data_IF_739679708559
#
_entry.id   IF_739679708559
#
_cell.length_a   1.000
_cell.length_b   1.000
_cell.length_c   1.000
_cell.angle_alpha   90.00
_cell.angle_beta   90.00
_cell.angle_gamma   90.00
#
_symmetry.space_group_name_H-M   'P 1'
#
loop_
_entity.id
_entity.type
_entity.pdbx_description
1 polymer ?
#
# COMPACT_ATOMS: atom_id res chain seq x y z
N UNK A 1 -6.11 20.35 11.90
CA UNK A 1 -6.49 19.19 11.55
C UNK A 1 -7.96 19.89 10.67
N UNK A 2 -7.33 20.71 10.00
CA UNK A 2 -8.09 21.91 9.00
C UNK A 2 -8.77 21.75 7.55
N UNK A 3 -8.13 20.02 7.57
CA UNK A 3 -9.19 20.09 6.04
C UNK A 3 -10.93 19.34 6.05
N UNK A 4 -11.09 19.17 7.52
CA UNK A 4 -12.35 18.48 7.83
C UNK A 4 -13.37 19.29 8.92
N UNK A 5 -12.32 20.16 9.67
CA UNK A 5 -12.77 20.92 10.67
C UNK A 5 -13.89 21.88 10.56
N UNK A 6 -13.82 22.34 9.15
CA UNK A 6 -14.79 23.75 9.00
C UNK A 6 -15.18 23.24 7.70
N UNK A 7 -15.60 22.31 7.21
CA UNK A 7 -16.09 21.99 5.84
C UNK A 7 -17.52 22.11 6.25
N UNK A 8 -18.59 22.32 5.83
CA UNK A 8 -20.31 22.04 5.94
C UNK A 8 -20.12 20.65 5.30
N UNK A 9 -19.63 19.49 5.00
CA UNK A 9 -19.88 18.58 4.82
C UNK A 9 -18.62 17.66 5.54
N UNK A 10 -19.22 17.30 6.33
CA UNK A 10 -17.68 15.65 7.19
C UNK A 10 -18.31 14.48 5.89
N UNK A 11 -16.55 13.79 6.13
CA UNK A 11 -16.85 12.20 4.89
C UNK A 11 -17.02 11.34 6.59
N UNK A 12 -17.50 10.28 6.04
CA UNK A 12 -18.14 8.82 7.02
C UNK A 12 -18.12 8.04 6.03
N UNK A 13 -18.03 7.03 6.68
CA UNK A 13 -17.89 5.35 5.72
C UNK A 13 -19.13 4.83 6.49
N UNK A 14 -19.83 4.22 6.06
CA UNK A 14 -21.17 3.11 6.84
C UNK A 14 -20.72 1.76 6.30
N UNK A 15 -21.00 0.98 6.99
CA UNK A 15 -21.47 -0.71 6.60
C UNK A 15 -22.70 -0.61 6.29
N UNK A 16 -22.69 -2.46 5.90
CA UNK A 16 -24.26 -2.38 5.01
C UNK A 16 -25.00 -2.69 6.03
N UNK A 17 -25.32 -2.41 7.22
CA UNK A 17 -25.87 -1.79 8.25
C UNK A 17 -26.61 -0.31 8.68
N UNK A 18 -25.72 0.69 7.81
CA UNK A 18 -25.84 2.21 7.67
C UNK A 18 -25.52 2.48 9.53
N UNK A 19 -24.46 1.59 9.90
CA UNK A 19 -23.47 1.87 11.17
C UNK A 19 -22.28 2.87 10.70
N UNK A 20 -22.01 3.79 11.63
CA UNK A 20 -20.94 4.67 11.41
C UNK A 20 -19.45 3.75 11.16
N UNK A 21 -19.12 2.93 10.33
CA UNK A 21 -17.54 2.57 10.15
C UNK A 21 -16.41 3.47 10.77
N UNK A 22 -16.49 4.61 9.85
CA UNK A 22 -15.39 5.83 10.53
C UNK A 22 -15.67 6.95 9.99
N UNK A 23 -15.29 8.29 10.88
CA UNK A 23 -15.33 9.10 10.03
C UNK A 23 -13.42 9.51 10.25
N UNK A 24 -13.06 9.63 8.87
CA UNK A 24 -11.55 9.70 8.57
C UNK A 24 -11.25 11.16 8.94
N UNK A 25 -9.65 10.87 9.41
CA UNK A 25 -9.33 11.91 9.77
C UNK A 25 -9.27 11.97 11.05
N UNK A 26 -10.46 11.47 11.79
CA UNK A 26 -10.81 11.93 13.25
C UNK A 26 -11.34 10.61 14.33
N UNK A 27 -12.01 9.68 13.85
CA UNK A 27 -12.32 8.84 14.66
C UNK A 27 -12.65 7.26 14.22
N UNK A 28 -12.70 6.23 14.29
CA UNK A 28 -12.75 4.98 14.07
C UNK A 28 -14.07 4.62 15.16
N UNK A 29 -15.13 3.44 14.27
CA UNK A 29 -16.36 3.19 15.27
C UNK A 29 -15.61 2.15 16.28
N UNK A 30 -16.20 2.35 17.37
CA UNK A 30 -16.13 1.08 18.26
C UNK A 30 -16.57 -0.21 18.11
N UNK A 31 -17.24 -0.27 17.13
CA UNK A 31 -17.66 -1.67 16.64
C UNK A 31 -16.82 -2.29 15.48
N UNK A 32 -15.64 -1.78 14.99
CA UNK A 32 -14.87 -1.65 13.91
C UNK A 32 -13.35 -1.92 14.85
N UNK A 33 -13.36 -1.79 16.00
CA UNK A 33 -11.89 -1.68 16.84
C UNK A 33 -11.10 -3.14 16.57
N UNK A 34 -10.04 -3.08 16.09
CA UNK A 34 -9.18 -3.61 16.51
C UNK A 34 -8.80 -4.13 17.69
N UNK A 35 -8.65 -5.77 18.15
CA UNK A 35 -7.86 -6.06 19.34
C UNK A 35 -6.78 -7.17 18.93
N UNK A 36 -6.35 -8.30 19.99
CA UNK A 36 -5.45 -8.86 19.84
C UNK A 36 -6.08 -10.11 18.97
N UNK A 37 -7.02 -10.44 19.09
CA UNK A 37 -7.92 -11.46 19.03
C UNK A 37 -8.39 -11.16 17.39
N UNK A 38 -8.14 -10.11 16.70
CA UNK A 38 -9.00 -9.58 15.33
C UNK A 38 -7.84 -10.70 14.40
N UNK A 39 -8.10 -11.47 13.37
CA UNK A 39 -8.01 -12.29 12.08
C UNK A 39 -7.50 -11.90 11.11
N UNK A 40 -9.10 -11.29 10.80
CA UNK A 40 -8.60 -10.42 9.66
C UNK A 40 -9.12 -8.86 9.51
N UNK A 41 -7.88 -8.09 8.63
CA UNK A 41 -8.20 -6.71 9.27
C UNK A 41 -8.83 -6.00 7.82
N UNK A 42 -9.85 -4.78 7.59
CA UNK A 42 -9.99 -4.35 6.69
C UNK A 42 -9.12 -2.73 6.86
N UNK A 43 -8.09 -2.78 5.55
CA UNK A 43 -7.46 -1.41 5.88
C UNK A 43 -8.09 -0.21 5.05
N UNK A 44 -8.73 0.77 5.77
CA UNK A 44 -9.01 1.78 4.54
C UNK A 44 -8.21 3.03 4.57
N UNK A 45 -7.92 3.93 3.54
CA UNK A 45 -7.18 5.34 3.66
C UNK A 45 -7.78 5.76 2.71
N UNK A 46 -7.71 7.40 3.88
CA UNK A 46 -8.94 8.26 2.61
C UNK A 46 -7.97 9.83 2.67
N UNK A 47 -7.33 9.45 1.55
CA UNK A 47 -6.71 10.83 1.34
C UNK A 47 -7.12 11.86 -0.25
N UNK A 48 -6.25 13.38 -0.28
CA UNK A 48 -7.04 14.11 -1.14
C UNK A 48 -5.71 13.95 -2.38
N UNK A 49 -4.67 13.12 -1.94
CA UNK A 49 -3.50 13.07 -3.01
C UNK A 49 -3.56 11.56 -3.19
N UNK A 50 -2.73 11.80 -4.66
CA UNK A 50 -2.28 10.21 -5.54
C UNK A 50 -1.36 9.43 -4.31
N UNK A 51 -0.67 9.58 -3.29
CA UNK A 51 0.20 8.99 -2.98
C UNK A 51 -0.39 7.48 -1.92
N UNK A 52 -2.39 7.78 -1.91
CA UNK A 52 -3.07 6.71 -1.43
C UNK A 52 -2.10 5.31 -1.54
N UNK A 53 -2.27 4.82 -2.73
CA UNK A 53 -1.44 3.82 -2.95
C UNK A 53 -0.43 3.60 -1.99
N UNK A 54 0.19 4.52 -1.88
CA UNK A 54 1.58 3.90 -1.18
C UNK A 54 1.36 3.98 0.01
N UNK A 55 0.93 4.87 0.93
CA UNK A 55 0.39 4.21 1.92
C UNK A 55 -0.51 3.12 2.38
N UNK A 56 -1.00 2.62 1.22
CA UNK A 56 -1.89 1.24 1.50
C UNK A 56 -0.96 0.09 1.40
N UNK A 57 -0.06 0.19 0.46
CA UNK A 57 1.02 -0.84 0.23
C UNK A 57 2.19 -0.72 1.03
N UNK A 58 2.50 0.05 1.90
CA UNK A 58 3.54 0.19 3.21
C UNK A 58 2.77 -0.29 4.31
N UNK A 59 1.04 0.03 4.32
CA UNK A 59 0.86 -0.75 5.60
C UNK A 59 0.05 -2.20 5.77
N UNK A 60 0.15 -2.77 4.11
CA UNK A 60 -0.22 -4.30 3.90
C UNK A 60 1.78 -4.84 4.13
N UNK A 61 2.39 -4.50 3.77
CA UNK A 61 3.65 -4.85 3.92
C UNK A 61 4.33 -4.80 5.24
N UNK A 62 4.06 -3.92 6.03
CA UNK A 62 3.98 -3.94 7.89
C UNK A 62 3.53 -5.18 8.14
N UNK A 63 2.02 -5.40 7.87
CA UNK A 63 1.89 -6.92 8.46
C UNK A 63 2.37 -7.88 7.53
N UNK A 64 2.60 -8.04 6.42
CA UNK A 64 3.41 -9.26 5.73
C UNK A 64 4.42 -9.52 6.64
N UNK A 65 5.46 -8.64 7.44
CA UNK A 65 6.80 -8.78 8.14
C UNK A 65 5.90 -10.13 9.17
N UNK A 66 4.86 -9.56 9.97
CA UNK A 66 4.36 -10.73 10.86
C UNK A 66 3.68 -11.69 10.59
N UNK A 67 3.10 -11.93 9.34
CA UNK A 67 2.36 -13.29 8.81
C UNK A 67 3.50 -13.94 7.68
N UNK A 68 3.60 -14.88 8.44
CA UNK A 68 4.06 -16.19 6.94
C UNK A 68 3.47 -16.53 6.11
N UNK A 69 2.02 -16.37 5.87
CA UNK A 69 1.07 -16.25 4.98
C UNK A 69 0.21 -14.96 4.39
N UNK A 70 0.78 -14.22 4.26
CA UNK A 70 0.39 -12.80 3.99
C UNK A 70 -0.79 -13.35 3.03
N UNK A 71 -2.30 -13.19 3.05
CA UNK A 71 -3.53 -13.20 2.27
C UNK A 71 -4.07 -12.14 2.42
N UNK A 72 -3.97 -11.40 1.23
CA UNK A 72 -4.40 -10.04 0.29
C UNK A 72 -5.86 -10.22 -0.64
N UNK A 73 -7.16 -10.02 0.31
CA UNK A 73 -8.15 -9.76 -0.56
C UNK A 73 -8.45 -8.27 -1.08
N UNK A 74 -8.48 -8.28 -2.00
CA UNK A 74 -9.05 -7.06 -3.03
C UNK A 74 -10.50 -6.71 -3.02
N UNK A 75 -10.45 -5.26 -2.81
CA UNK A 75 -11.98 -4.49 -2.84
C UNK A 75 -11.67 -3.66 -4.10
N UNK A 76 -13.01 -3.78 -4.51
CA UNK A 76 -13.49 -3.04 -5.63
C UNK A 76 -14.23 -1.18 -5.28
N UNK A 77 -13.49 -0.84 -5.28
CA UNK A 77 -13.82 0.89 -5.24
C UNK A 77 -14.92 1.24 -6.29
N UNK A 78 -16.08 1.82 -6.09
CA UNK A 78 -16.92 2.44 -7.16
C UNK A 78 -17.09 3.61 -6.84
N UNK A 79 -16.36 4.97 -7.86
CA UNK A 79 -17.00 6.03 -7.66
C UNK A 79 -18.24 6.46 -8.67
N UNK A 80 -18.91 6.76 -8.00
CA UNK A 80 -20.34 7.12 -8.75
C UNK A 80 -20.17 7.83 -9.28
N UNK A 81 -19.20 9.20 -9.11
CA UNK A 81 -19.34 10.37 -9.57
C UNK A 81 -18.91 10.92 -11.22
N UNK A 82 -17.70 9.29 -11.54
CA UNK A 82 -17.67 9.79 -13.02
C UNK A 82 -17.28 8.38 -13.89
N UNK A 83 -18.16 7.09 -13.08
CA UNK A 83 -18.47 5.55 -13.05
C UNK A 83 -17.18 4.80 -13.26
N UNK A 84 -16.21 5.24 -12.11
CA UNK A 84 -14.53 5.06 -12.35
C UNK A 84 -15.11 3.83 -11.26
N UNK A 85 -14.51 2.68 -11.80
CA UNK A 85 -14.52 1.73 -10.87
C UNK A 85 -12.39 0.78 -10.89
N UNK A 86 -11.94 0.84 -9.39
CA UNK A 86 -10.86 0.30 -9.19
C UNK A 86 -10.94 -0.45 -8.08
N UNK A 87 -9.88 -1.70 -8.93
CA UNK A 87 -9.34 -3.04 -8.02
C UNK A 87 -8.32 -2.24 -6.97
N UNK A 88 -8.27 -2.53 -5.45
CA UNK A 88 -7.48 -2.44 -4.83
C UNK A 88 -6.74 -3.66 -3.26
N UNK A 89 -5.88 -3.11 -3.29
CA UNK A 89 -4.14 -2.77 -3.82
C UNK A 89 -3.88 -3.31 -4.82
N UNK A 90 -3.44 -2.47 -5.10
CA UNK A 90 -2.28 -2.73 -6.38
C UNK A 90 -0.75 -3.14 -5.80
N UNK A 91 -0.46 -4.55 -6.02
CA UNK A 91 0.80 -4.59 -5.61
C UNK A 91 1.74 -5.32 -6.80
N UNK A 92 2.44 -4.58 -7.24
CA UNK A 92 2.83 -4.94 -8.36
C UNK A 92 4.63 -4.46 -8.07
N UNK A 93 5.24 -5.67 -8.96
CA UNK A 93 6.53 -5.63 -8.69
C UNK A 93 6.99 -4.58 -10.25
N UNK A 94 7.74 -3.73 -9.64
CA UNK A 94 8.42 -2.90 -10.74
C UNK A 94 10.37 -3.79 -11.08
N UNK A 95 9.86 -3.70 -12.42
CA UNK A 95 11.61 -3.89 -13.54
C UNK A 95 11.72 -2.86 -13.85
N UNK A 96 12.93 -2.54 -13.67
CA UNK A 96 13.43 -1.68 -14.21
C UNK A 96 14.85 -1.89 -14.68
N UNK A 97 15.36 -1.80 -16.16
CA UNK A 97 16.15 -1.84 -17.30
C UNK A 97 17.06 -1.33 -17.30
N UNK A 98 18.81 -1.26 -17.29
CA UNK A 98 19.76 -0.73 -17.33
C UNK A 98 21.12 -1.15 -17.70
N UNK A 99 21.58 0.02 -18.14
CA UNK A 99 23.26 -0.87 -18.71
C UNK A 99 24.03 -0.75 -17.44
N UNK A 100 24.87 -2.71 -17.87
CA UNK A 100 25.71 -2.77 -16.88
C UNK A 100 27.04 -1.82 -16.84
N UNK A 101 27.36 -1.63 -17.79
CA UNK A 101 29.09 -0.80 -18.23
C UNK A 101 28.69 0.93 -17.37
N UNK A 102 27.33 1.07 -17.45
CA UNK A 102 27.42 2.50 -17.48
C UNK A 102 27.21 2.27 -15.65
N UNK A 103 26.48 1.64 -14.95
CA UNK A 103 26.19 1.57 -13.40
C UNK A 103 27.54 1.24 -13.23
N UNK A 104 28.82 0.17 -13.43
CA UNK A 104 30.21 -0.58 -13.26
C UNK A 104 31.35 0.97 -13.00
N UNK A 105 30.54 2.15 -14.03
CA UNK A 105 31.69 2.96 -14.17
C UNK A 105 30.99 4.09 -13.24
N UNK A 106 29.65 4.43 -12.93
CA UNK A 106 29.44 5.61 -11.74
C UNK A 106 29.42 5.17 -10.89
N UNK A 107 29.30 3.69 -10.09
CA UNK A 107 29.68 3.22 -9.01
C UNK A 107 31.17 2.79 -8.45
N UNK A 108 31.92 2.62 -9.20
CA UNK A 108 33.38 2.14 -9.28
C UNK A 108 33.00 0.29 -9.23
N UNK A 109 31.98 -0.37 -9.25
CA UNK A 109 31.89 -1.98 -8.69
C UNK A 109 32.13 -2.40 -9.82
N UNK A 110 32.07 -3.76 -9.54
CA UNK A 110 32.00 -4.55 -10.50
C UNK A 110 30.56 -5.36 -10.23
N UNK A 111 29.67 -5.16 -10.82
CA UNK A 111 28.00 -5.56 -10.32
C UNK A 111 27.87 -7.01 -10.55
N UNK A 112 28.35 -7.67 -11.46
CA UNK A 112 28.16 -8.73 -12.44
C UNK A 112 28.82 -9.87 -11.09
N UNK A 113 30.05 -9.63 -10.15
CA UNK A 113 30.74 -10.34 -9.49
C UNK A 113 30.60 -10.02 -8.04
N UNK A 114 29.00 -9.14 -7.61
CA UNK A 114 28.36 -8.50 -6.44
C UNK A 114 27.01 -9.24 -6.76
N UNK A 115 26.50 -9.76 -7.42
CA UNK A 115 24.99 -9.81 -7.48
C UNK A 115 24.47 -11.17 -6.50
N UNK A 116 25.14 -11.76 -6.28
CA UNK A 116 24.28 -12.31 -5.28
C UNK A 116 24.70 -11.93 -3.91
N UNK A 117 25.43 -11.41 -3.28
CA UNK A 117 25.53 -10.30 -2.61
C UNK A 117 24.79 -9.37 -2.43
N UNK A 118 24.22 -8.44 -3.20
CA UNK A 118 23.32 -7.74 -3.14
C UNK A 118 21.85 -8.15 -3.28
N UNK A 119 21.43 -9.21 -3.99
CA UNK A 119 20.67 -9.87 -4.05
C UNK A 119 20.00 -10.60 -2.59
N UNK A 120 21.55 -10.52 -1.74
CA UNK A 120 20.87 -11.11 -0.12
C UNK A 120 20.08 -10.35 0.77
N UNK A 121 20.32 -8.77 0.20
CA UNK A 121 19.60 -7.42 1.15
C UNK A 121 17.90 -7.95 0.60
N UNK A 122 16.97 -9.03 -0.30
CA UNK A 122 15.82 -9.24 -0.32
C UNK A 122 15.24 -8.16 -0.44
N UNK A 123 15.51 -6.91 -0.82
CA UNK A 123 15.01 -5.82 -0.74
C UNK A 123 14.30 -5.44 -2.68
N UNK A 124 15.62 -5.80 -3.50
CA UNK A 124 15.88 -5.39 -4.88
C UNK A 124 16.36 -6.60 -5.11
N UNK A 125 15.68 -7.11 -6.61
CA UNK A 125 16.13 -8.35 -7.16
C UNK A 125 16.89 -8.20 -8.56
N UNK A 126 18.03 -8.39 -8.56
CA UNK A 126 18.72 -8.05 -9.81
C UNK A 126 18.96 -9.30 -10.60
N UNK A 127 18.95 -9.16 -12.09
CA UNK A 127 18.85 -9.92 -12.95
C UNK A 127 19.70 -10.11 -14.12
N UNK A 128 20.79 -10.22 -14.68
CA UNK A 128 21.48 -9.82 -16.13
C UNK A 128 20.54 -10.99 -16.97
N UNK A 129 20.41 -9.87 -17.98
CA UNK A 129 20.05 -10.38 -19.20
C UNK A 129 20.54 -10.26 -20.35
N UNK A 130 20.89 -11.23 -20.99
CA UNK A 130 21.90 -11.44 -22.20
C UNK A 130 21.71 -10.79 -23.59
#
# INVERSE_FOLDING_TARGET
>A
MKIVENSPIYPFIYDNQKRVFTLPSIINGEHSKMSAETKNVLIEVTAIDKELYNTLNCLISAFAMYNNKLHIEKVYIVYESNNKQVVIPIVDERTLTTNIQHNNKVLGINISNQINKINEFNVIKIEITN
#
